data_IF_913268078970
#
_entry.id   IF_913268078970
#
_cell.length_a   1.000
_cell.length_b   1.000
_cell.length_c   1.000
_cell.angle_alpha   90.00
_cell.angle_beta   90.00
_cell.angle_gamma   90.00
#
_symmetry.space_group_name_H-M   'P 1'
#
loop_
_entity.id
_entity.type
_entity.pdbx_description
1 polymer ?
#
# COMPACT_ATOMS: atom_id res chain seq x y z
N UNK A 1 -36.65 -20.62 -7.30
CA UNK A 1 -35.87 -19.19 -8.29
C UNK A 1 -34.45 -19.07 -7.57
N UNK A 2 -33.54 -19.52 -8.52
CA UNK A 2 -32.13 -19.76 -7.97
C UNK A 2 -31.55 -18.38 -7.50
N UNK A 3 -30.98 -17.94 -6.47
CA UNK A 3 -29.87 -16.72 -6.43
C UNK A 3 -28.72 -17.17 -7.04
N UNK A 4 -28.18 -16.25 -8.25
CA UNK A 4 -26.73 -16.92 -8.42
C UNK A 4 -26.05 -15.98 -7.59
N UNK A 5 -24.82 -16.49 -6.77
CA UNK A 5 -23.93 -15.64 -6.38
C UNK A 5 -22.83 -15.46 -7.27
N UNK A 6 -22.74 -14.56 -7.47
CA UNK A 6 -21.77 -14.15 -8.24
C UNK A 6 -20.47 -13.95 -7.32
N UNK A 7 -19.84 -15.14 -7.75
CA UNK A 7 -17.92 -15.00 -7.59
C UNK A 7 -17.75 -13.75 -8.36
N UNK A 8 -17.35 -12.89 -7.27
CA UNK A 8 -16.31 -12.06 -7.86
C UNK A 8 -14.53 -12.58 -8.39
N UNK A 9 -14.51 -13.21 -8.92
CA UNK A 9 -13.55 -13.62 -9.72
C UNK A 9 -12.51 -12.39 -9.97
N UNK A 10 -11.12 -12.54 -9.87
CA UNK A 10 -9.68 -11.65 -10.17
C UNK A 10 -9.75 -10.83 -10.68
N UNK A 11 -10.81 -10.63 -12.08
CA UNK A 11 -10.83 -9.92 -13.56
C UNK A 11 -11.31 -8.88 -12.72
N UNK A 12 -11.63 -8.39 -11.77
CA UNK A 12 -11.80 -6.96 -11.24
C UNK A 12 -11.14 -6.20 -10.28
N UNK A 13 -9.99 -7.22 -10.43
CA UNK A 13 -8.62 -6.37 -9.50
C UNK A 13 -8.09 -5.53 -10.46
N UNK A 14 -8.09 -5.84 -11.22
CA UNK A 14 -7.38 -5.71 -12.92
C UNK A 14 -7.39 -4.19 -13.44
N UNK A 15 -8.92 -3.46 -13.42
CA UNK A 15 -9.17 -2.31 -13.81
C UNK A 15 -9.14 -1.15 -13.10
N UNK A 16 -8.57 -0.77 -11.80
CA UNK A 16 -8.50 0.06 -11.18
C UNK A 16 -6.83 0.62 -10.58
N UNK A 17 -6.23 -0.48 -11.01
CA UNK A 17 -4.59 -0.07 -10.88
C UNK A 17 -3.68 0.64 -11.89
N UNK A 18 -4.49 0.29 -13.56
CA UNK A 18 -3.93 0.84 -14.57
C UNK A 18 -4.42 2.33 -14.75
N UNK A 19 -4.37 3.09 -14.26
CA UNK A 19 -4.83 4.47 -14.79
C UNK A 19 -3.62 5.39 -14.70
N UNK A 20 -2.35 5.21 -14.41
CA UNK A 20 -1.06 6.25 -14.50
C UNK A 20 -0.07 5.45 -16.16
N UNK A 21 -0.10 4.25 -15.70
CA UNK A 21 0.27 3.31 -16.89
C UNK A 21 -0.05 3.19 -18.33
N UNK A 22 -1.70 3.50 -17.95
CA UNK A 22 -2.69 3.81 -19.33
C UNK A 22 -2.41 5.12 -19.82
N UNK A 23 -1.70 5.94 -19.37
CA UNK A 23 -1.33 7.37 -20.15
C UNK A 23 -0.24 7.16 -20.94
N UNK A 24 0.92 6.44 -20.49
CA UNK A 24 2.00 6.23 -20.97
C UNK A 24 2.23 5.25 -22.26
N UNK A 25 1.07 4.04 -21.93
CA UNK A 25 0.70 2.91 -22.99
C UNK A 25 -0.28 3.61 -24.02
N UNK A 26 -1.44 4.57 -24.08
CA UNK A 26 -1.83 4.98 -24.67
C UNK A 26 -1.07 6.21 -25.77
N UNK A 27 0.26 6.46 -25.41
CA UNK A 27 1.30 7.76 -25.91
C UNK A 27 1.99 7.49 -26.49
N UNK A 28 2.80 5.58 -26.12
CA UNK A 28 3.76 5.12 -26.57
C UNK A 28 3.75 3.52 -26.36
N UNK A 29 2.74 3.28 -27.62
CA UNK A 29 2.24 1.72 -27.44
C UNK A 29 3.66 0.72 -27.95
N UNK A 30 4.38 1.21 -28.45
CA UNK A 30 5.73 0.08 -28.32
C UNK A 30 7.07 0.54 -27.00
N UNK A 31 6.84 1.16 -26.33
CA UNK A 31 7.78 1.75 -25.06
C UNK A 31 8.02 0.56 -24.66
N UNK A 32 7.32 -0.45 -23.98
CA UNK A 32 7.40 -1.80 -23.61
C UNK A 32 8.58 -3.12 -23.97
N UNK A 33 8.21 -2.49 -25.39
CA UNK A 33 8.96 -3.18 -26.55
C UNK A 33 10.61 -3.09 -25.98
N UNK A 34 10.90 -1.84 -26.28
CA UNK A 34 12.67 -1.44 -25.31
C UNK A 34 12.70 -1.85 -23.85
N UNK A 35 11.74 -2.27 -23.26
CA UNK A 35 12.47 -3.06 -21.56
C UNK A 35 13.55 -4.04 -22.14
N UNK A 36 14.57 -3.64 -21.29
CA UNK A 36 16.21 -4.77 -21.64
C UNK A 36 16.18 -5.21 -23.38
N UNK A 37 15.58 -3.99 -23.95
CA UNK A 37 16.74 -4.02 -24.79
C UNK A 37 18.09 -3.80 -25.36
N UNK A 38 18.75 -4.16 -26.23
CA UNK A 38 19.96 -3.92 -26.45
C UNK A 38 20.10 -2.74 -27.15
N UNK A 39 19.24 -2.75 -28.35
CA UNK A 39 19.15 -1.97 -28.95
C UNK A 39 19.46 -0.68 -28.89
N UNK A 40 20.41 0.35 -28.90
CA UNK A 40 20.47 1.79 -28.33
C UNK A 40 20.25 1.91 -27.15
N UNK A 41 20.32 0.75 -26.12
CA UNK A 41 21.12 0.68 -24.62
C UNK A 41 22.12 1.75 -24.63
N UNK A 42 21.92 2.47 -23.84
CA UNK A 42 23.36 3.84 -23.46
C UNK A 42 23.86 3.78 -22.18
N UNK A 43 23.02 2.38 -20.99
CA UNK A 43 23.18 1.92 -19.77
C UNK A 43 23.03 0.69 -19.43
N UNK A 44 23.39 -0.39 -18.42
CA UNK A 44 23.27 -1.49 -17.69
C UNK A 44 23.02 -1.10 -16.41
N UNK A 45 21.56 -1.62 -16.07
CA UNK A 45 21.21 -1.76 -15.00
C UNK A 45 21.51 -2.98 -13.94
N UNK A 46 22.58 -2.48 -12.61
CA UNK A 46 22.56 -3.74 -12.18
C UNK A 46 22.12 -3.92 -10.57
N UNK A 47 21.70 -4.68 -10.47
CA UNK A 47 20.49 -5.00 -8.85
C UNK A 47 20.86 -6.68 -8.54
N UNK A 48 20.56 -6.58 -7.25
CA UNK A 48 20.92 -8.07 -6.97
C UNK A 48 22.11 -8.41 -6.57
N UNK A 49 22.19 -9.93 -7.04
CA UNK A 49 23.79 -10.53 -7.41
C UNK A 49 24.16 -10.62 -8.44
N UNK A 50 23.68 -10.79 -9.64
CA UNK A 50 23.40 -10.78 -11.13
C UNK A 50 22.87 -10.43 -11.87
N UNK A 51 21.72 -9.73 -11.17
CA UNK A 51 20.35 -9.27 -12.47
C UNK A 51 21.27 -8.16 -13.14
N UNK A 52 20.89 -8.41 -14.23
CA UNK A 52 21.34 -6.94 -15.24
C UNK A 52 20.04 -6.58 -16.91
N UNK A 53 19.64 -5.06 -16.42
CA UNK A 53 18.74 -5.05 -17.45
C UNK A 53 19.58 -3.66 -18.66
N UNK A 54 19.14 -3.95 -19.35
CA UNK A 54 19.87 -2.88 -20.58
C UNK A 54 18.71 -1.90 -20.83
N UNK A 55 19.25 -0.47 -20.66
CA UNK A 55 18.48 0.69 -20.26
C UNK A 55 19.07 2.11 -21.29
N UNK A 56 17.74 3.11 -21.33
CA UNK A 56 17.93 4.12 -22.22
C UNK A 56 17.86 4.89 -21.21
N UNK A 57 18.84 5.69 -20.96
CA UNK A 57 18.89 6.86 -20.14
C UNK A 57 17.98 8.36 -20.56
N UNK A 58 17.42 8.15 -21.55
CA UNK A 58 16.29 9.03 -22.05
C UNK A 58 15.33 8.66 -21.28
N UNK A 59 14.82 7.85 -21.25
CA UNK A 59 13.72 6.95 -20.96
C UNK A 59 13.65 7.02 -19.65
N UNK A 60 14.50 6.68 -18.94
CA UNK A 60 14.91 6.60 -17.65
C UNK A 60 14.96 7.83 -16.84
N UNK A 61 15.65 8.98 -17.54
CA UNK A 61 15.40 10.35 -17.06
C UNK A 61 14.02 11.47 -17.26
N UNK A 62 13.43 10.31 -18.19
CA UNK A 62 11.90 11.15 -18.48
C UNK A 62 11.18 10.60 -17.42
N UNK A 63 11.25 9.28 -16.58
CA UNK A 63 10.33 9.15 -15.88
C UNK A 63 10.74 9.23 -14.51
N UNK A 64 11.73 9.90 -14.01
CA UNK A 64 12.33 9.49 -12.87
C UNK A 64 13.41 10.95 -12.26
N UNK A 65 13.29 11.50 -11.24
CA UNK A 65 13.67 12.63 -10.77
C UNK A 65 15.07 12.29 -10.55
N UNK A 66 15.45 10.90 -9.97
CA UNK A 66 16.90 10.81 -9.66
C UNK A 66 17.58 10.22 -10.79
N UNK A 67 17.20 9.23 -11.55
CA UNK A 67 17.98 9.40 -12.64
C UNK A 67 17.87 10.44 -13.61
N UNK A 68 16.74 11.43 -13.59
CA UNK A 68 17.19 12.89 -14.50
C UNK A 68 18.41 14.15 -13.76
N UNK A 69 18.31 13.49 -12.53
CA UNK A 69 19.59 14.18 -11.55
C UNK A 69 21.02 13.29 -12.02
N UNK A 70 20.92 12.03 -11.96
CA UNK A 70 22.05 11.01 -11.74
C UNK A 70 23.09 11.50 -13.08
N UNK A 71 22.00 10.82 -14.52
CA UNK A 71 22.72 11.15 -16.35
C UNK A 71 22.97 12.61 -16.55
N UNK A 72 22.25 13.92 -16.15
CA UNK A 72 22.81 15.24 -16.27
C UNK A 72 23.76 15.72 -15.50
N UNK A 73 24.10 15.30 -14.40
CA UNK A 73 25.28 15.72 -13.03
C UNK A 73 26.63 15.52 -14.01
N UNK A 74 27.79 16.34 -13.13
CA UNK A 74 28.93 16.15 -14.11
C UNK A 74 30.01 15.51 -13.05
N UNK A 75 29.09 14.03 -12.77
CA UNK A 75 29.72 13.38 -11.32
C UNK A 75 30.00 11.96 -12.77
N UNK A 76 30.89 11.35 -11.65
CA UNK A 76 31.23 10.20 -12.55
C UNK A 76 30.22 8.87 -13.25
N UNK A 77 28.92 8.56 -12.08
CA UNK A 77 27.83 8.22 -12.73
C UNK A 77 27.19 8.41 -13.09
N UNK A 78 27.30 9.88 -14.20
CA UNK A 78 26.90 10.26 -15.83
C UNK A 78 27.66 9.57 -16.76
N UNK A 79 28.47 9.28 -16.51
CA UNK A 79 29.25 8.67 -17.95
C UNK A 79 29.71 7.09 -17.57
N UNK A 80 29.42 6.61 -16.52
CA UNK A 80 29.32 5.17 -16.69
C UNK A 80 28.41 4.22 -17.28
N UNK A 81 29.07 3.09 -17.67
CA UNK A 81 27.57 2.46 -18.64
C UNK A 81 26.67 1.44 -17.57
N UNK A 82 27.43 1.27 -16.19
CA UNK A 82 26.40 1.20 -14.99
C UNK A 82 25.94 1.68 -14.25
N UNK A 83 25.11 1.29 -13.74
CA UNK A 83 24.39 1.98 -12.78
C UNK A 83 23.41 1.06 -11.81
N UNK A 84 24.23 0.99 -10.39
CA UNK A 84 23.54 0.33 -9.17
C UNK A 84 22.48 0.66 -8.77
N UNK A 85 21.68 -0.14 -8.60
CA UNK A 85 20.57 -0.08 -7.61
C UNK A 85 20.37 -0.61 -6.53
N UNK A 86 20.65 -0.95 -5.41
CA UNK A 86 20.47 -1.62 -4.04
C UNK A 86 19.64 -1.08 -3.30
N UNK A 87 19.50 -2.36 -2.43
CA UNK A 87 18.23 -2.12 -1.44
C UNK A 87 16.61 -2.58 -1.22
N UNK A 88 16.92 -3.58 -2.50
CA UNK A 88 15.63 -3.83 -3.22
C UNK A 88 15.58 -5.04 -3.20
N UNK A 89 14.78 -6.07 -3.77
CA UNK A 89 14.63 -7.41 -4.15
C UNK A 89 14.18 -6.83 -5.67
N UNK A 90 14.67 -7.97 -6.31
CA UNK A 90 15.24 -8.00 -8.01
C UNK A 90 13.76 -8.25 -8.21
N UNK A 91 12.66 -8.57 -7.82
CA UNK A 91 10.96 -8.21 -8.22
C UNK A 91 10.94 -6.80 -7.81
N UNK A 92 11.00 -6.10 -7.06
CA UNK A 92 10.55 -4.91 -6.69
C UNK A 92 11.71 -3.70 -7.86
N UNK A 93 12.47 -4.16 -8.21
CA UNK A 93 13.17 -3.10 -9.15
C UNK A 93 12.73 -3.57 -10.82
N UNK A 94 12.38 -4.82 -11.13
CA UNK A 94 11.88 -5.07 -12.29
C UNK A 94 10.50 -4.56 -12.46
N UNK A 95 9.61 -4.57 -11.11
CA UNK A 95 8.57 -3.65 -11.38
C UNK A 95 8.87 -2.21 -11.58
N UNK A 96 9.56 -2.07 -11.49
CA UNK A 96 9.84 -0.16 -11.37
C UNK A 96 10.29 0.05 -13.06
N UNK A 97 11.16 -0.74 -13.08
CA UNK A 97 11.84 -0.99 -14.77
C UNK A 97 10.76 -1.00 -15.35
N UNK A 98 9.75 -2.15 -15.90
CA UNK A 98 8.76 -2.48 -16.50
C UNK A 98 7.88 -1.32 -16.54
N UNK A 99 7.60 -0.80 -15.49
CA UNK A 99 6.54 0.44 -15.45
C UNK A 99 6.88 1.49 -15.70
N UNK A 100 8.38 2.04 -15.99
CA UNK A 100 9.21 3.07 -16.63
C UNK A 100 8.69 2.87 -18.13
N UNK A 101 9.22 1.58 -18.45
CA UNK A 101 8.81 1.66 -20.18
C UNK A 101 7.54 0.86 -20.54
N UNK A 102 6.33 1.34 -19.60
CA UNK A 102 5.00 1.46 -19.85
C UNK A 102 4.14 0.10 -19.94
N UNK A 103 4.83 -0.59 -18.83
CA UNK A 103 3.92 -1.68 -18.55
C UNK A 103 3.15 -1.11 -17.56
N UNK A 104 1.99 -1.96 -17.20
CA UNK A 104 1.21 -1.90 -16.03
C UNK A 104 1.77 -2.72 -14.68
N UNK A 105 1.62 -2.01 -13.67
CA UNK A 105 1.96 -2.66 -12.18
C UNK A 105 1.16 -3.79 -12.40
N UNK A 106 2.06 -4.61 -12.33
CA UNK A 106 1.57 -5.86 -12.14
C UNK A 106 1.53 -6.58 -10.42
N UNK A 107 0.43 -7.22 -10.33
CA UNK A 107 0.05 -7.99 -8.62
C UNK A 107 1.19 -9.37 -9.24
N UNK A 108 1.26 -9.62 -7.71
CA UNK A 108 1.81 -10.45 -7.99
C UNK A 108 1.22 -11.93 -8.01
N UNK A 109 1.07 -13.13 -8.53
CA UNK A 109 0.10 -13.85 -8.52
C UNK A 109 -0.47 -14.53 -7.47
N UNK A 110 -2.07 -14.38 -7.20
CA UNK A 110 -2.58 -14.88 -6.24
C UNK A 110 -2.24 -15.81 -5.11
N UNK A 111 -1.39 -17.02 -5.41
CA UNK A 111 -0.81 -17.92 -4.56
C UNK A 111 0.05 -17.57 -4.01
N UNK A 112 1.09 -16.62 -4.18
CA UNK A 112 1.77 -16.32 -3.68
C UNK A 112 1.66 -15.52 -2.26
N UNK A 113 2.99 -16.10 -1.19
CA UNK A 113 2.63 -15.68 0.77
C UNK A 113 2.70 -14.65 0.58
N UNK A 114 1.40 -14.63 1.25
CA UNK A 114 1.11 -13.25 1.29
C UNK A 114 1.79 -12.58 2.42
N UNK A 115 2.97 -12.37 3.12
CA UNK A 115 3.92 -11.89 3.64
C UNK A 115 4.40 -10.85 2.45
N UNK A 116 4.72 -12.05 1.43
CA UNK A 116 6.03 -11.46 0.35
C UNK A 116 4.96 -10.16 -1.10
N UNK A 117 3.35 -10.36 -0.99
CA UNK A 117 2.43 -9.85 -1.36
C UNK A 117 2.72 -8.35 -0.89
N UNK A 118 2.55 -7.87 0.73
CA UNK A 118 2.60 -7.08 1.23
C UNK A 118 3.96 -6.44 1.15
N UNK A 119 5.24 -7.19 1.59
CA UNK A 119 6.36 -6.77 1.38
C UNK A 119 6.69 -6.03 -0.49
N UNK A 120 6.52 -6.68 -1.19
CA UNK A 120 6.39 -6.48 -2.71
C UNK A 120 5.83 -4.97 -2.89
N UNK A 121 4.44 -4.76 -2.53
CA UNK A 121 3.72 -3.43 -2.67
C UNK A 121 4.18 -2.34 -1.79
N UNK A 122 4.72 -2.75 -0.78
CA UNK A 122 5.71 -1.86 0.29
C UNK A 122 6.95 -1.52 -0.50
N UNK A 123 7.22 -2.26 -0.98
CA UNK A 123 8.88 -2.36 -1.91
C UNK A 123 9.19 -1.37 -2.94
N UNK A 124 7.81 -1.48 -3.66
CA UNK A 124 7.52 -0.59 -4.92
C UNK A 124 7.46 0.91 -4.73
N UNK A 125 6.35 1.06 -3.08
CA UNK A 125 5.91 2.41 -3.01
C UNK A 125 7.49 3.15 -2.64
N UNK A 126 8.09 2.32 -1.24
CA UNK A 126 9.59 2.67 -1.28
C UNK A 126 10.05 3.22 -2.56
N UNK A 127 10.76 2.22 -3.27
CA UNK A 127 11.43 2.63 -4.44
C UNK A 127 10.92 3.96 -5.22
N UNK A 128 9.63 3.90 -5.75
CA UNK A 128 9.16 4.95 -6.24
C UNK A 128 9.29 6.05 -5.45
N UNK A 129 9.28 6.15 -4.23
CA UNK A 129 9.57 7.20 -3.36
C UNK A 129 11.43 7.49 -3.59
N UNK A 130 11.59 6.61 -3.62
CA UNK A 130 13.49 7.09 -3.38
C UNK A 130 13.86 7.63 -4.87
N UNK A 131 12.85 6.81 -6.09
CA UNK A 131 13.42 7.00 -7.34
C UNK A 131 12.47 8.57 -7.80
N UNK A 132 11.55 9.29 -7.18
CA UNK A 132 10.39 10.21 -7.31
C UNK A 132 10.04 9.81 -8.70
N UNK A 133 9.35 8.72 -8.58
CA UNK A 133 8.08 8.01 -9.57
C UNK A 133 6.86 8.37 -9.24
N UNK A 134 6.15 9.46 -8.56
CA UNK A 134 4.94 9.13 -8.40
C UNK A 134 3.63 8.88 -8.83
N UNK A 135 3.60 8.78 -10.00
CA UNK A 135 2.83 8.00 -10.20
C UNK A 135 3.01 6.29 -9.91
N UNK A 136 4.25 5.76 -9.94
CA UNK A 136 4.39 4.76 -9.30
C UNK A 136 3.98 4.16 -8.20
N UNK A 137 4.37 5.15 -6.89
CA UNK A 137 3.87 5.36 -5.42
C UNK A 137 2.60 5.43 -5.38
N UNK A 138 1.48 5.85 -6.65
CA UNK A 138 0.12 6.00 -6.68
C UNK A 138 -0.37 4.85 -6.50
N UNK A 139 0.49 3.64 -7.82
CA UNK A 139 -0.15 2.62 -8.29
C UNK A 139 0.05 1.82 -7.39
N UNK A 140 1.31 1.80 -6.44
CA UNK A 140 1.20 0.87 -5.03
C UNK A 140 0.68 1.08 -4.20
N UNK A 141 0.38 2.55 -4.13
CA UNK A 141 -0.59 2.48 -3.00
C UNK A 141 -1.81 2.13 -3.41
N UNK A 142 -2.45 2.16 -4.64
CA UNK A 142 -3.96 1.48 -5.19
C UNK A 142 -3.69 0.45 -4.50
N UNK A 143 -2.54 -0.29 -5.20
CA UNK A 143 -2.20 -1.93 -4.95
C UNK A 143 -2.72 -2.47 -3.57
N UNK A 144 -2.43 -1.41 -2.61
CA UNK A 144 -2.36 -2.11 -1.26
C UNK A 144 -3.63 -1.51 -0.71
N UNK A 145 -3.96 -0.96 -1.15
CA UNK A 145 -5.94 -0.55 -0.59
C UNK A 145 -6.63 -1.72 -1.34
N UNK A 146 -6.27 -2.16 -2.91
CA UNK A 146 -7.16 -3.14 -3.25
C UNK A 146 -6.86 -4.69 -2.23
N UNK A 147 -5.57 -4.56 -2.20
CA UNK A 147 -5.32 -5.90 -0.92
C UNK A 147 -6.17 -5.66 0.33
N UNK A 148 -6.13 -4.08 1.39
CA UNK A 148 -7.13 -4.22 1.89
C UNK A 148 -8.49 -4.19 1.88
N UNK A 149 -9.06 -3.81 0.95
CA UNK A 149 -10.51 -4.31 0.23
C UNK A 149 -10.78 -5.53 -0.22
N UNK A 150 -9.91 -6.83 -0.33
CA UNK A 150 -9.95 -7.85 -0.75
C UNK A 150 -10.23 -8.71 0.67
N UNK A 151 -9.45 -8.15 2.23
CA UNK A 151 -9.68 -9.19 3.35
C UNK A 151 -10.72 -8.35 3.85
N UNK A 152 -11.45 -9.66 3.83
CA UNK A 152 -13.34 -9.34 3.86
C UNK A 152 -13.00 -9.46 5.51
N UNK A 153 -12.46 -8.44 6.65
CA UNK A 153 -12.58 -8.63 7.96
C UNK A 153 -13.66 -8.37 8.45
N UNK A 154 -14.58 -7.78 8.15
CA UNK A 154 -15.76 -7.08 8.92
C UNK A 154 -17.35 -8.14 8.91
N UNK A 155 -16.63 -9.70 7.73
CA UNK A 155 -17.49 -10.83 7.53
C UNK A 155 -18.06 -11.49 8.58
N UNK A 156 -18.94 -11.13 9.62
CA UNK A 156 -19.81 -11.97 10.70
C UNK A 156 -18.92 -13.54 10.15
N UNK A 157 -18.58 -14.39 11.11
CA UNK A 157 -18.78 -15.72 10.78
C UNK A 157 -20.44 -16.30 10.78
N UNK A 158 -20.79 -16.28 9.37
CA UNK A 158 -21.54 -16.44 8.95
C UNK A 158 -21.76 -18.70 8.89
N UNK A 159 -22.35 -19.34 9.50
CA UNK A 159 -22.28 -20.96 9.70
C UNK A 159 -20.94 -21.47 8.71
N UNK A 160 -20.77 -20.39 7.25
CA UNK A 160 -19.95 -21.18 6.34
C UNK A 160 -18.73 -20.76 5.87
N UNK A 161 -18.59 -19.40 6.79
CA UNK A 161 -16.82 -18.69 6.49
C UNK A 161 -15.84 -19.05 7.77
N UNK A 162 -14.97 -20.38 7.37
CA UNK A 162 -13.84 -20.98 8.43
C UNK A 162 -13.87 -19.77 9.55
N UNK A 163 -13.61 -19.72 10.64
CA UNK A 163 -13.11 -19.09 11.70
C UNK A 163 -11.57 -18.88 11.55
N UNK A 164 -10.59 -19.79 11.25
CA UNK A 164 -9.43 -19.54 11.08
C UNK A 164 -8.96 -18.57 9.47
N UNK A 165 -9.95 -18.50 8.70
CA UNK A 165 -10.14 -17.74 7.73
C UNK A 165 -10.21 -16.09 7.95
N UNK A 166 -11.30 -15.84 8.45
CA UNK A 166 -11.52 -14.71 8.98
C UNK A 166 -10.30 -13.90 9.89
N UNK A 167 -9.55 -14.93 10.88
CA UNK A 167 -8.54 -15.18 11.65
C UNK A 167 -7.25 -14.52 10.76
N UNK A 168 -7.26 -14.99 9.75
CA UNK A 168 -6.00 -14.76 9.07
C UNK A 168 -6.25 -13.23 8.03
N UNK A 169 -7.63 -13.31 7.25
CA UNK A 169 -7.62 -11.85 7.04
C UNK A 169 -7.71 -10.57 7.73
N UNK A 170 -7.73 -10.43 8.79
CA UNK A 170 -7.92 -9.64 10.15
C UNK A 170 -6.28 -9.42 10.36
N UNK A 171 -5.19 -10.53 10.41
CA UNK A 171 -3.93 -10.57 10.47
C UNK A 171 -3.31 -9.74 9.36
N UNK A 172 -3.25 -10.31 8.22
CA UNK A 172 -3.52 -9.51 6.95
C UNK A 172 -3.69 -7.80 7.00
N UNK A 173 -4.54 -7.59 7.53
CA UNK A 173 -5.26 -6.44 7.79
C UNK A 173 -4.47 -5.76 8.68
N UNK A 174 -4.16 -6.20 9.69
CA UNK A 174 -3.56 -5.40 10.69
C UNK A 174 -1.84 -5.29 10.23
N UNK A 175 -1.41 -6.22 9.94
CA UNK A 175 -0.12 -6.25 9.23
C UNK A 175 0.29 -5.18 8.18
N UNK A 176 -0.55 -5.09 7.40
CA UNK A 176 -0.77 -4.00 6.42
C UNK A 176 -0.59 -2.05 7.19
N UNK A 177 -1.75 -2.28 8.37
CA UNK A 177 -1.72 -1.14 9.37
C UNK A 177 -0.11 -0.92 9.54
N UNK A 178 0.38 -2.20 10.28
CA UNK A 178 1.66 -2.09 11.06
C UNK A 178 2.80 -1.48 10.07
N UNK A 179 2.73 -1.87 9.08
CA UNK A 179 4.08 -1.92 8.32
C UNK A 179 3.93 -0.65 7.51
N UNK A 180 2.84 0.26 7.77
CA UNK A 180 2.37 1.65 6.80
C UNK A 180 3.02 2.54 8.36
N UNK A 181 2.54 2.18 9.25
CA UNK A 181 3.02 2.80 10.86
C UNK A 181 4.48 3.09 10.66
N UNK A 182 5.30 1.84 10.84
CA UNK A 182 6.49 1.83 11.06
C UNK A 182 7.38 2.56 9.61
N UNK A 183 6.78 2.41 8.17
CA UNK A 183 7.50 3.41 7.27
C UNK A 183 7.48 4.41 7.44
N UNK A 184 6.54 4.97 8.00
CA UNK A 184 6.13 6.59 8.50
C UNK A 184 6.55 7.20 9.74
N UNK A 185 6.93 6.51 10.77
CA UNK A 185 7.53 6.58 11.67
C UNK A 185 9.10 6.67 11.83
N UNK A 186 9.70 5.61 11.01
CA UNK A 186 10.91 5.69 10.95
C UNK A 186 11.55 6.26 9.84
N UNK A 187 11.24 6.73 8.91
CA UNK A 187 11.66 7.25 7.56
C UNK A 187 10.82 8.20 7.44
N UNK A 188 11.96 9.52 7.04
CA UNK A 188 10.96 10.83 6.16
C UNK A 188 10.56 10.59 4.83
N UNK A 189 9.57 10.13 4.53
CA UNK A 189 8.82 9.75 3.02
C UNK A 189 8.03 11.33 2.95
N UNK A 190 8.52 11.87 2.14
CA UNK A 190 7.57 13.13 1.91
C UNK A 190 5.97 12.56 1.17
N UNK A 191 6.08 11.40 0.14
CA UNK A 191 4.52 11.38 0.10
C UNK A 191 3.70 10.65 1.32
N UNK A 192 2.09 11.32 1.56
CA UNK A 192 1.86 11.01 2.79
C UNK A 192 0.35 9.91 2.46
N UNK A 193 0.22 9.74 0.55
CA UNK A 193 -0.54 9.29 0.20
C UNK A 193 -0.90 7.85 0.99
N UNK A 194 -0.14 7.14 0.60
CA UNK A 194 -0.33 5.52 1.00
C UNK A 194 -0.71 5.87 2.48
N UNK A 195 -0.23 6.72 3.79
CA UNK A 195 -1.21 6.54 5.35
C UNK A 195 -2.36 7.07 5.20
N UNK A 196 -2.16 7.88 4.38
CA UNK A 196 -3.97 8.86 4.14
C UNK A 196 -4.98 7.11 3.40
N UNK A 197 -3.96 7.26 2.97
CA UNK A 197 -5.52 5.50 2.13
C UNK A 197 -5.15 4.64 3.30
N UNK A 198 -4.30 3.95 3.60
CA UNK A 198 -4.73 2.83 5.06
C UNK A 198 -5.29 3.35 5.91
N UNK A 199 -5.14 4.71 6.28
CA UNK A 199 -6.20 5.72 7.62
C UNK A 199 -7.41 5.59 7.19
N UNK A 200 -7.58 6.10 5.92
CA UNK A 200 -9.04 6.00 5.04
C UNK A 200 -9.49 4.44 5.27
N UNK A 201 -9.22 3.57 4.89
CA UNK A 201 -9.57 2.02 4.67
C UNK A 201 -9.47 1.11 5.98
N UNK A 202 -9.16 2.09 6.87
CA UNK A 202 -9.15 2.18 8.85
C UNK A 202 -10.68 1.96 9.42
N UNK A 203 -11.45 3.04 8.47
CA UNK A 203 -12.28 3.84 8.99
C UNK A 203 -13.67 3.13 7.60
N UNK A 204 -12.64 3.22 6.62
CA UNK A 204 -14.06 2.82 5.81
C UNK A 204 -14.57 1.50 5.52
N UNK A 205 -13.79 0.60 5.97
CA UNK A 205 -14.19 -0.83 5.44
C UNK A 205 -13.67 -1.90 7.07
N UNK A 206 -13.75 -1.04 8.01
CA UNK A 206 -13.74 -1.70 9.43
C UNK A 206 -15.53 -0.37 10.31
N UNK A 207 -15.98 -0.89 11.46
CA UNK A 207 -17.07 -0.10 12.39
C UNK A 207 -16.05 0.68 13.48
N UNK A 208 -14.88 0.75 13.22
CA UNK A 208 -14.09 1.97 13.33
C UNK A 208 -13.21 1.56 14.82
N UNK A 209 -12.64 2.51 15.67
CA UNK A 209 -11.68 2.15 16.60
C UNK A 209 -11.65 1.06 17.63
N UNK A 210 -13.04 0.74 17.98
CA UNK A 210 -13.29 -0.12 19.19
C UNK A 210 -12.79 -1.60 18.34
N UNK A 211 -13.54 -1.74 17.05
CA UNK A 211 -13.43 -2.75 16.76
C UNK A 211 -12.27 -3.18 16.05
N UNK A 212 -11.25 -2.08 15.58
CA UNK A 212 -9.64 -2.29 15.32
C UNK A 212 -9.08 -2.95 16.69
N UNK A 213 -9.11 -2.51 17.65
CA UNK A 213 -8.32 -2.86 18.76
C UNK A 213 -8.81 -4.18 18.96
N UNK A 214 -9.92 -4.77 19.07
CA UNK A 214 -10.66 -6.08 19.55
C UNK A 214 -10.29 -7.25 17.87
N UNK A 215 -10.27 -6.83 17.36
CA UNK A 215 -9.32 -7.70 15.84
C UNK A 215 -8.45 -7.49 15.48
N UNK A 216 -7.91 -6.34 15.62
CA UNK A 216 -6.56 -6.53 15.11
C UNK A 216 -5.30 -5.94 16.55
N UNK A 217 -6.02 -5.30 17.17
CA UNK A 217 -4.66 -4.84 18.29
C UNK A 217 -3.93 -3.73 17.62
N UNK A 218 -4.59 -2.61 17.26
CA UNK A 218 -4.15 -1.36 16.41
C UNK A 218 -3.29 -0.76 17.60
N UNK A 219 -3.81 -0.71 18.97
CA UNK A 219 -3.23 0.04 20.11
C UNK A 219 -1.39 -0.60 20.18
N UNK A 220 -1.28 -1.83 20.36
CA UNK A 220 0.16 -2.60 20.63
C UNK A 220 0.74 -2.20 19.67
N UNK A 221 0.07 -2.15 17.80
CA UNK A 221 1.09 -2.25 16.60
C UNK A 221 1.90 -0.87 16.66
N UNK A 222 0.85 0.11 17.02
CA UNK A 222 1.14 1.53 17.18
C UNK A 222 2.50 1.55 18.25
N UNK A 223 1.60 1.37 19.67
CA UNK A 223 3.54 1.62 20.74
C UNK A 223 4.28 0.49 20.44
N UNK A 224 4.44 -0.05 19.53
CA UNK A 224 5.44 -1.00 19.12
C UNK A 224 6.20 0.27 18.39
N UNK A 225 5.84 1.02 18.00
CA UNK A 225 6.64 2.33 17.08
C UNK A 225 6.80 3.64 17.66
N UNK A 226 5.54 4.12 17.95
CA UNK A 226 5.36 5.08 18.75
C UNK A 226 4.87 4.44 19.83
N UNK A 227 5.71 4.65 21.49
CA UNK A 227 4.88 4.31 23.05
C UNK A 227 3.72 5.25 23.21
N UNK A 228 4.08 6.66 23.13
CA UNK A 228 2.88 7.32 23.17
C UNK A 228 1.97 7.66 22.69
N UNK A 229 1.68 7.71 21.28
CA UNK A 229 0.24 8.09 20.44
C UNK A 229 -0.05 6.21 20.80
N UNK A 230 0.26 5.10 20.79
CA UNK A 230 -0.14 3.87 21.34
C UNK A 230 -0.56 3.92 22.17
N UNK A 231 0.10 4.59 23.99
CA UNK A 231 -0.24 4.89 25.18
C UNK A 231 -1.77 5.35 24.94
N UNK A 232 -2.27 6.40 24.08
CA UNK A 232 -2.93 7.77 24.05
C UNK A 232 -3.96 7.30 23.44
N UNK A 233 -3.66 5.94 22.21
CA UNK A 233 -4.65 5.62 21.77
C UNK A 233 -5.67 4.71 22.58
N UNK A 234 -5.19 3.87 23.46
CA UNK A 234 -5.55 2.75 24.56
C UNK A 234 -6.37 3.17 25.83
N UNK A 235 -5.74 4.57 26.17
CA UNK A 235 -7.10 5.33 26.86
C UNK A 235 -7.82 5.78 26.41
N UNK A 236 -7.59 6.60 24.70
CA UNK A 236 -9.10 6.75 24.35
C UNK A 236 -9.82 5.64 24.06
N UNK A 237 -9.42 4.55 23.72
CA UNK A 237 -10.16 3.28 23.03
C UNK A 237 -11.26 2.49 24.85
N UNK A 238 -10.50 2.75 25.33
CA UNK A 238 -10.90 2.72 26.87
C UNK A 238 -12.00 3.67 27.77
N UNK A 239 -11.68 4.54 27.38
CA UNK A 239 -13.21 5.64 27.75
C UNK A 239 -13.96 5.49 26.42
N UNK A 240 -13.94 5.70 25.66
CA UNK A 240 -15.00 4.59 24.38
C UNK A 240 -15.93 3.55 25.16
N UNK A 241 -15.26 2.67 25.40
CA UNK A 241 -15.84 1.81 26.05
C UNK A 241 -16.81 2.05 27.60
N UNK A 242 -15.86 2.89 28.30
CA UNK A 242 -16.88 2.93 29.25
C UNK A 242 -18.01 4.13 29.02
N UNK A 243 -18.01 4.94 28.58
CA UNK A 243 -19.26 5.87 27.97
C UNK A 243 -20.35 5.53 26.58
N UNK A 244 -20.17 4.07 26.30
CA UNK A 244 -21.35 3.12 26.13
C UNK A 244 -21.27 2.34 27.21
N UNK A 245 -21.29 2.08 28.38
CA UNK A 245 -21.66 0.93 29.24
C UNK A 245 -22.74 2.13 30.56
N UNK A 246 -22.57 3.06 30.38
CA UNK A 246 -23.57 3.75 31.53
C UNK A 246 -25.08 3.97 30.78
N UNK A 247 -25.70 3.68 31.17
CA UNK A 247 -26.69 4.00 30.86
C UNK A 247 -27.58 5.40 30.47
N UNK A 248 -28.48 6.38 29.85
CA UNK A 248 -28.59 7.33 30.06
C UNK A 248 -29.33 7.76 31.62
N UNK A 249 -28.96 9.09 32.08
CA UNK A 249 -29.66 9.77 33.10
C UNK A 249 -30.81 9.39 33.25
N UNK A 250 -32.07 8.83 34.18
CA UNK A 250 -33.44 8.65 34.01
C UNK A 250 -34.17 9.77 33.78
N UNK A 251 -35.05 9.90 33.13
CA UNK A 251 -35.38 11.05 32.35
C UNK A 251 -36.07 11.98 33.60
N UNK A 252 -35.70 12.96 34.08
CA UNK A 252 -36.17 14.00 34.94
C UNK A 252 -37.19 15.11 34.32
N UNK A 253 -38.37 14.13 34.92
CA UNK A 253 -39.65 15.25 34.40
C UNK A 253 -39.37 16.57 34.49
N UNK A 254 -39.56 18.09 33.88
CA UNK A 254 -39.25 19.21 34.39
C UNK A 254 -40.44 19.39 36.03
N UNK A 255 -39.59 19.74 37.05
CA UNK A 255 -40.19 19.95 38.20
C UNK A 255 -41.10 21.55 37.95
N UNK A 256 -42.30 21.41 37.63
CA UNK A 256 -42.71 22.49 37.44
C UNK A 256 -43.48 23.03 38.92
N UNK A 257 -42.64 23.69 39.38
CA UNK A 257 -42.79 24.49 40.18
C UNK A 257 -44.06 24.84 40.61
N UNK A 258 -45.39 23.86 41.25
CA UNK A 258 -46.48 24.24 42.10
C UNK A 258 -46.02 25.34 42.95
N UNK A 259 -45.99 26.99 42.67
CA UNK A 259 -46.16 27.75 43.62
C UNK A 259 -48.00 27.96 43.60
N UNK A 260 -48.38 27.18 44.65
CA UNK A 260 -49.88 27.53 45.18
C UNK A 260 -49.93 29.27 46.08
#
# INVERSE_FOLDING_TARGET
>A
MAHSQTIVTTSTVISSIAQASSVLMVRYPYLGASYNDKTASDVTLCFGNDEKVFAHKVILKGASGVFHTAFNSQLPVAFKTEYLIEGYSDAVVHAMLKYIYGSPLEALPDMAPMEYQIDYFFGIFAIANEYEISSLAEAATQGIFQIMKSCCIAAYSSSITPREWVLQERKKFGEIVAKAAHLYINHDVADKSLMNGVIEACFELTPGLVWLEDNINITSMIEASDPFSGRLLRKAITGMRYNSAVPPPPFQPPQFLARF
#
